data_IF_428382986513
#
_entry.id   IF_428382986513
#
_cell.length_a   1.000
_cell.length_b   1.000
_cell.length_c   1.000
_cell.angle_alpha   90.00
_cell.angle_beta   90.00
_cell.angle_gamma   90.00
#
_symmetry.space_group_name_H-M   'P 1'
#
loop_
_entity.id
_entity.type
_entity.pdbx_description
1 polymer ?
#
# COMPACT_ATOMS: atom_id res chain seq x y z
N UNK A 1 -3.30 -9.66 32.02
CA UNK A 1 -2.62 -8.46 30.76
C UNK A 1 -3.69 -8.57 29.06
N UNK A 2 -4.17 -6.90 28.86
CA UNK A 2 -4.97 -6.74 27.85
C UNK A 2 -4.36 -6.50 26.56
N UNK A 3 -3.56 -7.15 25.72
CA UNK A 3 -2.91 -7.10 24.52
C UNK A 3 -3.83 -6.73 23.64
N UNK A 4 -3.27 -5.72 23.26
CA UNK A 4 -4.07 -5.05 21.73
C UNK A 4 -3.53 -5.97 20.53
N UNK A 5 -4.29 -5.87 19.23
CA UNK A 5 -4.36 -6.46 18.28
C UNK A 5 -4.65 -6.19 17.25
N UNK A 6 -4.02 -6.22 16.05
CA UNK A 6 -4.82 -5.68 14.94
C UNK A 6 -6.49 -5.97 14.20
N UNK A 7 -6.67 -5.82 14.02
CA UNK A 7 -8.47 -6.68 14.20
C UNK A 7 -8.98 -6.73 12.86
N UNK A 8 -7.64 -6.26 11.83
CA UNK A 8 -7.92 -6.77 10.14
C UNK A 8 -6.51 -7.26 9.51
N UNK A 9 -6.48 -7.96 8.66
CA UNK A 9 -4.88 -7.50 8.27
C UNK A 9 -4.66 -5.96 7.10
N UNK A 10 -3.36 -5.74 7.03
CA UNK A 10 -3.04 -4.87 6.69
C UNK A 10 -1.74 -5.12 5.50
N UNK A 11 -1.90 -4.80 4.20
CA UNK A 11 -1.72 -4.96 2.87
C UNK A 11 -1.25 -3.64 2.05
N UNK A 12 -0.71 -4.22 0.91
CA UNK A 12 -0.41 -3.37 -0.59
C UNK A 12 -1.30 -4.40 -1.71
N UNK A 13 -1.76 -3.64 -2.84
CA UNK A 13 -2.06 -4.21 -4.03
C UNK A 13 -0.85 -4.48 -4.89
N UNK A 14 -1.12 -5.45 -5.21
CA UNK A 14 -0.06 -5.81 -6.20
C UNK A 14 -0.76 -6.63 -7.67
N UNK A 15 0.17 -6.56 -8.76
CA UNK A 15 -0.32 -7.22 -9.81
C UNK A 15 -1.44 -8.44 -9.85
N UNK A 16 -2.73 -7.76 -10.60
CA UNK A 16 -4.11 -8.85 -10.52
C UNK A 16 -4.79 -8.37 -9.41
N UNK A 17 -4.50 -7.19 -8.84
CA UNK A 17 -5.78 -6.77 -7.74
C UNK A 17 -5.83 -7.38 -7.07
N UNK A 18 -4.62 -8.19 -6.55
CA UNK A 18 -4.54 -8.68 -5.12
C UNK A 18 -3.89 -8.18 -3.92
N UNK A 19 -4.22 -8.49 -2.83
CA UNK A 19 -3.25 -7.68 -1.60
C UNK A 19 -2.17 -8.57 -1.45
N UNK A 20 -0.83 -8.30 -1.41
CA UNK A 20 0.13 -8.52 0.07
C UNK A 20 -0.50 -8.58 1.08
N UNK A 21 -0.19 -8.86 1.86
CA UNK A 21 -0.59 -8.86 3.41
C UNK A 21 1.02 -8.67 4.11
N UNK A 22 1.42 -7.39 4.65
CA UNK A 22 2.41 -7.19 5.27
C UNK A 22 2.18 -7.32 7.24
N UNK A 23 1.21 -7.13 7.60
CA UNK A 23 0.92 -6.94 9.41
C UNK A 23 -0.54 -7.99 8.64
N UNK A 24 -0.65 -9.36 9.84
CA UNK A 24 -1.59 -10.24 9.34
C UNK A 24 -2.60 -9.83 10.37
N UNK A 25 -3.75 -9.82 10.44
CA UNK A 25 -4.65 -9.99 11.41
C UNK A 25 -4.56 -10.29 12.42
N UNK A 26 -4.48 -10.41 14.01
CA UNK A 26 -4.02 -10.13 15.24
C UNK A 26 -2.74 -10.39 15.65
N UNK A 27 -1.72 -9.77 15.36
CA UNK A 27 -0.65 -9.12 14.92
C UNK A 27 -1.06 -8.75 16.70
N UNK A 28 0.09 -8.45 17.89
CA UNK A 28 0.09 -7.67 18.33
C UNK A 28 0.78 -6.37 18.35
N UNK A 29 0.39 -5.33 18.80
CA UNK A 29 0.79 -4.04 18.72
C UNK A 29 0.85 -3.84 19.72
N UNK A 30 2.06 -2.30 19.68
CA UNK A 30 2.88 -1.62 18.31
C UNK A 30 3.33 -2.94 17.73
N UNK A 31 3.60 -2.66 16.21
CA UNK A 31 4.57 -3.72 15.88
C UNK A 31 4.40 -2.83 14.54
N UNK A 32 5.66 -3.63 13.66
CA UNK A 32 6.47 -3.12 12.27
C UNK A 32 6.56 -4.00 11.84
N UNK A 33 6.09 -4.18 10.74
CA UNK A 33 6.77 -5.48 9.14
C UNK A 33 7.05 -4.46 8.26
N UNK A 34 7.74 -4.89 7.25
CA UNK A 34 8.47 -4.30 5.47
C UNK A 34 8.23 -5.47 5.12
N UNK A 35 8.27 -5.37 3.85
CA UNK A 35 8.57 -6.27 2.53
C UNK A 35 9.03 -5.29 1.10
N UNK A 36 9.92 -6.07 0.58
CA UNK A 36 10.60 -5.25 -0.61
C UNK A 36 9.50 -5.73 -1.93
N UNK A 37 9.49 -4.62 -2.61
CA UNK A 37 8.76 -5.29 -3.76
C UNK A 37 9.56 -4.36 -5.15
N UNK A 38 9.21 -5.15 -6.06
CA UNK A 38 10.13 -4.64 -7.74
C UNK A 38 9.12 -3.93 -8.58
N UNK A 39 9.60 -2.91 -9.32
CA UNK A 39 9.23 -2.88 -10.40
C UNK A 39 8.67 -3.32 -11.60
N UNK A 40 7.47 -3.18 -12.21
CA UNK A 40 6.48 -4.07 -13.12
C UNK A 40 6.68 -3.67 -14.78
N UNK A 41 7.50 -3.04 -14.58
CA UNK A 41 7.33 -1.79 -16.18
C UNK A 41 8.79 -2.14 -16.42
N UNK A 42 9.48 -1.81 -18.04
CA UNK A 42 10.55 -0.87 -18.06
C UNK A 42 10.19 0.12 -17.78
N UNK A 43 12.01 1.23 -17.34
CA UNK A 43 11.92 2.74 -17.62
C UNK A 43 10.55 3.35 -16.50
N UNK A 44 10.31 2.68 -15.14
CA UNK A 44 9.27 3.18 -14.64
C UNK A 44 9.74 3.84 -13.34
N UNK A 45 9.30 4.62 -13.77
CA UNK A 45 10.21 6.17 -12.61
C UNK A 45 9.21 6.01 -11.06
N UNK A 46 8.35 5.70 -11.49
CA UNK A 46 7.06 6.00 -10.24
C UNK A 46 6.39 4.84 -9.86
N UNK A 47 5.99 4.80 -8.33
CA UNK A 47 5.23 3.79 -8.34
C UNK A 47 4.23 4.23 -7.47
N UNK A 48 2.70 3.85 -7.70
CA UNK A 48 1.82 4.62 -7.02
C UNK A 48 1.16 3.10 -5.79
N UNK A 49 1.32 3.27 -4.51
CA UNK A 49 1.24 2.52 -3.15
C UNK A 49 0.20 2.52 -3.03
N UNK A 50 -1.29 1.36 -2.73
CA UNK A 50 -2.44 1.46 -2.18
C UNK A 50 -2.39 0.77 -1.05
N UNK A 51 -2.97 1.19 0.39
CA UNK A 51 -2.83 0.31 1.42
C UNK A 51 -4.41 0.24 1.65
N UNK A 52 -4.74 -0.97 1.57
CA UNK A 52 -5.76 -1.63 1.87
C UNK A 52 -5.83 -2.42 3.50
N UNK A 53 -6.58 -2.49 3.92
CA UNK A 53 -7.36 -3.30 5.20
C UNK A 53 -8.33 -4.26 5.28
N UNK A 54 -8.17 -5.38 5.70
CA UNK A 54 -9.31 -6.83 5.70
C UNK A 54 -8.28 -7.87 5.30
N UNK A 55 -9.44 -8.71 5.25
CA UNK A 55 -8.70 -10.42 5.00
C UNK A 55 -9.17 -11.08 3.54
N UNK A 56 -9.71 -10.37 3.02
CA UNK A 56 -9.71 -10.63 1.50
C UNK A 56 -8.92 -10.84 0.80
N UNK A 57 -8.44 -11.65 -0.16
CA UNK A 57 -7.59 -11.89 -1.02
C UNK A 57 -7.41 -10.82 -2.18
N UNK A 58 -8.68 -10.50 -2.88
CA UNK A 58 -8.81 -9.11 -3.82
C UNK A 58 -8.95 -7.61 -3.85
N UNK A 59 -7.71 -7.02 -3.50
CA UNK A 59 -7.91 -5.76 -3.23
C UNK A 59 -10.03 -4.98 -3.17
N UNK A 60 -10.58 -5.48 -4.47
CA UNK A 60 -11.54 -4.52 -4.36
C UNK A 60 -12.51 -5.29 -2.81
N UNK A 61 -12.49 -6.22 -2.49
CA UNK A 61 -13.23 -6.96 -1.54
C UNK A 61 -12.98 -6.38 0.00
N UNK A 62 -11.64 -5.57 -0.25
CA UNK A 62 -10.92 -4.66 1.35
C UNK A 62 -11.47 -3.67 1.55
N UNK A 63 -11.24 -2.73 2.48
CA UNK A 63 -11.03 -1.31 2.54
C UNK A 63 -10.12 -0.72 2.21
N UNK A 64 -9.81 0.26 1.10
CA UNK A 64 -9.01 1.36 1.06
C UNK A 64 -8.43 1.99 2.18
N UNK A 65 -7.66 2.16 2.78
CA UNK A 65 -7.18 3.01 3.62
C UNK A 65 -6.27 4.71 3.10
N UNK A 66 -5.73 4.67 2.01
CA UNK A 66 -5.47 5.73 1.41
C UNK A 66 -4.25 5.06 0.16
N UNK A 67 -3.55 6.38 -0.72
CA UNK A 67 -2.67 5.52 -1.86
C UNK A 67 -1.81 7.11 -2.12
N UNK A 68 -0.65 6.81 -2.15
CA UNK A 68 0.22 7.31 -2.57
C UNK A 68 1.56 7.54 -3.44
N UNK A 69 2.05 8.39 -3.93
CA UNK A 69 2.76 8.18 -5.05
C UNK A 69 4.80 7.96 -4.60
N UNK A 70 5.08 7.10 -4.99
CA UNK A 70 6.43 6.86 -4.61
C UNK A 70 7.18 7.31 -6.14
N UNK A 71 8.10 8.70 -6.30
CA UNK A 71 8.72 8.97 -7.46
C UNK A 71 9.73 9.11 -7.33
N UNK A 72 10.79 9.07 -8.38
CA UNK A 72 12.61 9.18 -8.44
C UNK A 72 13.15 7.54 -8.17
N UNK A 73 12.57 7.22 -9.09
CA UNK A 73 13.31 5.63 -8.95
C UNK A 73 13.94 5.58 -10.21
N UNK A 74 14.86 4.85 -10.15
CA UNK A 74 15.76 4.86 -11.34
C UNK A 74 15.72 3.92 -12.78
N UNK A 75 15.70 4.50 -13.77
CA UNK A 75 15.37 4.08 -14.87
C UNK A 75 15.86 2.28 -15.18
N UNK A 76 15.27 2.13 -16.34
CA UNK A 76 16.20 0.30 -15.88
C UNK A 76 14.89 -0.68 -16.45
N UNK A 77 15.70 -1.37 -17.05
CA UNK A 77 14.44 -2.70 -17.15
C UNK A 77 13.62 -3.12 -15.76
N UNK A 78 12.61 -4.08 -16.54
CA UNK A 78 11.05 -4.52 -15.61
C UNK A 78 12.35 -5.37 -14.14
N UNK A 79 11.44 -4.94 -12.92
CA UNK A 79 12.32 -5.35 -11.86
C UNK A 79 14.24 -4.63 -11.02
N UNK A 80 14.46 -3.63 -11.69
CA UNK A 80 15.48 -3.28 -11.52
C UNK A 80 15.14 -2.51 -10.37
N UNK A 81 14.44 -1.53 -10.22
CA UNK A 81 14.14 -0.64 -8.69
C UNK A 81 13.54 -1.38 -7.73
N UNK A 82 14.26 -1.47 -6.63
CA UNK A 82 13.60 -1.60 -5.63
C UNK A 82 12.84 -0.66 -4.36
N UNK A 83 11.63 -1.05 -4.27
CA UNK A 83 11.00 -0.75 -3.20
C UNK A 83 10.61 -1.33 -2.24
N UNK A 84 11.11 -0.53 -0.69
CA UNK A 84 10.43 -1.11 0.72
C UNK A 84 9.66 -0.51 1.01
N UNK A 85 8.77 -1.20 1.21
CA UNK A 85 7.30 -0.62 2.06
C UNK A 85 7.36 -1.31 3.56
N UNK A 86 6.98 -0.36 4.67
CA UNK A 86 7.12 -0.80 5.60
C UNK A 86 5.64 0.22 6.49
N UNK A 87 5.85 -0.90 7.10
CA UNK A 87 4.18 -0.86 8.10
C UNK A 87 4.47 -0.53 9.21
N UNK A 88 4.12 0.16 10.25
CA UNK A 88 3.72 0.35 11.57
C UNK A 88 2.18 0.83 11.94
N UNK A 89 2.09 -0.09 12.96
CA UNK A 89 0.66 0.12 14.00
C UNK A 89 1.47 0.42 15.53
N UNK A 90 0.80 1.90 15.33
CA UNK A 90 1.37 2.10 17.21
C UNK A 90 0.41 1.69 17.92
N UNK A 91 0.54 2.28 19.66
CA UNK A 91 -0.10 1.90 20.91
C UNK A 91 -1.88 2.26 20.53
N UNK A 92 -1.82 3.62 19.96
CA UNK A 92 -3.05 3.92 19.55
C UNK A 92 -3.33 3.60 18.52
N UNK A 93 -3.60 2.69 17.70
CA UNK A 93 -3.94 2.14 16.21
C UNK A 93 -3.72 2.53 15.20
N UNK A 94 -2.76 4.11 15.41
CA UNK A 94 -2.25 4.26 14.55
C UNK A 94 -1.45 4.14 13.16
N UNK A 95 -1.86 3.64 11.88
CA UNK A 95 -1.48 3.22 10.71
C UNK A 95 -0.24 3.67 10.18
N UNK A 96 1.16 3.59 10.00
CA UNK A 96 1.70 4.86 9.66
C UNK A 96 2.80 3.34 8.38
N UNK A 97 2.48 3.99 7.17
CA UNK A 97 3.29 3.56 5.90
C UNK A 97 4.34 3.94 5.02
N UNK A 98 5.54 3.77 5.33
CA UNK A 98 6.57 4.10 4.49
C UNK A 98 7.15 3.47 3.27
N UNK A 99 7.24 4.01 1.98
CA UNK A 99 7.59 3.69 0.93
C UNK A 99 8.72 4.39 0.66
N UNK A 100 10.18 3.42 0.50
CA UNK A 100 11.83 4.02 0.08
C UNK A 100 12.50 2.98 -1.35
N UNK A 101 12.56 3.89 -1.90
CA UNK A 101 14.03 3.28 -2.64
C UNK A 101 14.97 3.01 -3.05
N UNK A 102 15.40 1.69 -2.94
CA UNK A 102 16.37 1.56 -2.19
C UNK A 102 17.78 2.11 -3.13
N UNK A 103 17.67 2.01 -4.09
CA UNK A 103 19.07 3.13 -4.92
C UNK A 103 18.61 4.50 -4.63
N UNK A 104 17.46 4.73 -5.01
CA UNK A 104 17.80 6.62 -4.71
C UNK A 104 17.85 7.23 -3.28
N UNK A 105 17.07 6.42 -2.44
CA UNK A 105 16.88 6.33 -0.81
C UNK A 105 15.35 7.72 -1.39
N UNK A 106 14.78 7.88 -2.18
CA UNK A 106 13.54 8.61 -2.05
C UNK A 106 12.34 8.20 -1.31
N UNK A 107 12.04 8.71 -0.47
CA UNK A 107 10.89 8.03 0.73
C UNK A 107 10.03 8.94 0.42
N UNK A 108 8.26 7.80 0.93
CA UNK A 108 7.17 9.09 0.81
C UNK A 108 6.45 7.86 2.60
N UNK A 109 5.83 8.94 3.49
CA UNK A 109 5.32 8.38 4.05
C UNK A 109 3.94 8.89 4.18
N UNK A 110 2.66 7.80 4.48
CA UNK A 110 1.58 8.03 4.86
C UNK A 110 1.02 7.78 6.30
N UNK A 111 -0.19 8.17 7.09
CA UNK A 111 -0.40 8.32 8.28
C UNK A 111 -1.98 8.07 7.94
N UNK A 112 -2.77 6.81 8.71
CA UNK A 112 -3.74 6.92 8.95
C UNK A 112 -4.27 6.52 9.79
N UNK A 113 -5.63 6.60 10.27
CA UNK A 113 -6.21 5.80 11.58
C UNK A 113 -6.72 4.67 11.22
N UNK A 114 -6.65 3.64 11.88
CA UNK A 114 -7.18 2.59 11.52
C UNK A 114 -8.58 2.30 11.69
N UNK A 115 -9.32 1.81 10.68
CA UNK A 115 -11.11 2.02 10.35
C UNK A 115 -11.23 1.50 11.96
N UNK A 116 -10.88 0.50 12.72
CA UNK A 116 -11.61 -0.09 13.42
C UNK A 116 -12.32 0.68 14.47
N UNK A 117 -12.61 2.02 14.94
CA UNK A 117 -13.29 2.57 15.52
C UNK A 117 -14.63 3.24 14.84
N UNK A 118 -14.34 3.85 13.57
CA UNK A 118 -15.66 4.30 12.31
C UNK A 118 -16.50 3.18 12.08
N UNK A 119 -17.78 3.45 11.90
CA UNK A 119 -19.06 3.00 11.55
C UNK A 119 -18.85 3.04 10.30
N UNK A 120 -19.38 2.07 9.69
CA UNK A 120 -19.65 2.42 7.73
C UNK A 120 -19.88 3.88 7.54
N UNK A 121 -21.06 4.05 8.15
CA UNK A 121 -21.87 5.47 7.98
C UNK A 121 -20.85 6.75 8.56
N UNK A 122 -19.74 6.69 9.31
CA UNK A 122 -18.92 7.76 9.64
C UNK A 122 -17.78 7.96 8.96
N UNK A 123 -17.30 7.03 7.86
CA UNK A 123 -16.72 7.25 6.67
C UNK A 123 -17.01 7.56 5.73
N UNK A 124 -18.74 7.46 5.23
CA UNK A 124 -18.97 8.07 4.03
C UNK A 124 -19.24 9.37 4.45
N UNK A 125 -19.67 9.81 5.89
CA UNK A 125 -19.80 11.09 6.41
C UNK A 125 -18.64 12.19 6.28
N UNK A 126 -17.49 11.36 6.29
CA UNK A 126 -16.33 12.38 6.45
C UNK A 126 -15.72 12.60 4.88
N UNK A 127 -15.91 11.44 3.95
CA UNK A 127 -15.58 11.38 2.10
C UNK A 127 -16.55 12.68 1.95
N UNK A 128 -17.37 13.29 2.11
CA UNK A 128 -18.62 14.25 1.66
C UNK A 128 -18.25 15.47 2.44
N UNK A 129 -17.32 15.94 3.11
CA UNK A 129 -17.12 16.89 3.81
C UNK A 129 -15.88 17.35 3.04
N UNK A 130 -14.99 16.67 2.61
CA UNK A 130 -14.00 17.32 1.49
C UNK A 130 -14.33 17.35 0.10
N UNK A 131 -15.48 17.14 -0.17
CA UNK A 131 -15.93 17.87 -1.83
C UNK A 131 -16.61 19.29 -1.62
N UNK A 132 -16.86 20.30 -1.26
CA UNK A 132 -17.43 21.13 -1.71
C UNK A 132 -16.70 22.47 -1.54
N UNK A 133 -16.74 22.01 -3.37
CA UNK A 133 -15.95 22.94 -4.18
C UNK A 133 -16.91 22.83 -5.34
N UNK A 134 -18.52 23.79 -5.43
CA UNK A 134 -19.36 23.78 -5.93
C UNK A 134 -18.92 24.32 -7.66
N UNK A 135 -17.99 24.46 -8.01
CA UNK A 135 -17.57 25.00 -9.35
C UNK A 135 -16.91 23.51 -10.07
N UNK A 136 -16.89 22.42 -10.12
CA UNK A 136 -16.43 21.69 -10.71
C UNK A 136 -17.52 20.38 -10.92
N UNK A 137 -18.60 20.84 -11.74
CA UNK A 137 -19.28 20.23 -12.38
C UNK A 137 -18.57 19.56 -13.61
N UNK A 138 -17.91 18.87 -14.04
CA UNK A 138 -17.67 18.13 -14.65
C UNK A 138 -18.20 17.03 -15.23
N UNK A 139 -19.07 17.74 -16.17
CA UNK A 139 -20.27 16.86 -17.36
C UNK A 139 -19.10 16.04 -18.13
N UNK A 140 -18.85 14.93 -17.62
CA UNK A 140 -18.80 13.92 -18.51
C UNK A 140 -17.92 12.51 -17.91
N UNK A 141 -18.39 11.96 -18.00
CA UNK A 141 -18.51 10.23 -17.62
C UNK A 141 -17.79 10.09 -19.14
N UNK A 142 -16.85 10.21 -19.98
CA UNK A 142 -16.12 9.77 -20.61
C UNK A 142 -15.83 8.26 -20.17
N UNK A 143 -16.32 7.22 -20.82
CA UNK A 143 -15.85 5.74 -20.53
C UNK A 143 -14.27 5.59 -20.02
N UNK A 144 -13.62 5.92 -19.03
CA UNK A 144 -12.22 5.64 -18.87
C UNK A 144 -11.70 4.02 -19.88
N UNK A 145 -11.46 4.56 -20.95
CA UNK A 145 -10.80 3.06 -21.47
C UNK A 145 -10.01 2.02 -20.89
N UNK A 146 -10.62 0.42 -20.69
CA UNK A 146 -9.81 -0.33 -19.78
C UNK A 146 -8.56 -0.29 -19.99
N UNK A 147 -7.89 0.52 -20.48
CA UNK A 147 -6.03 0.45 -20.89
C UNK A 147 -5.81 1.03 -19.81
N UNK A 148 -6.59 2.52 -19.43
CA UNK A 148 -6.34 3.30 -18.13
C UNK A 148 -5.87 2.66 -17.02
N UNK A 149 -7.04 1.42 -16.40
CA UNK A 149 -6.85 1.03 -15.43
C UNK A 149 -6.15 -0.12 -15.44
N UNK A 150 -5.29 -0.54 -16.35
CA UNK A 150 -4.24 -1.34 -16.12
C UNK A 150 -2.43 -0.71 -16.18
N UNK A 151 -2.42 0.59 -16.20
CA UNK A 151 -1.18 1.66 -16.33
C UNK A 151 -0.76 2.42 -15.08
N UNK A 152 -1.13 1.88 -13.82
CA UNK A 152 -1.33 1.88 -12.16
C UNK A 152 0.13 1.62 -12.50
N UNK A 153 1.37 2.41 -11.79
CA UNK A 153 2.57 1.59 -11.23
C UNK A 153 1.88 0.76 -10.18
N UNK A 154 2.31 -0.82 -10.43
CA UNK A 154 2.13 -1.96 -9.77
C UNK A 154 3.18 -2.48 -9.56
N UNK A 155 3.07 -3.26 -8.62
CA UNK A 155 4.35 -4.03 -7.64
C UNK A 155 4.09 -5.09 -7.59
N UNK A 156 5.24 -5.94 -8.31
CA UNK A 156 5.39 -7.35 -8.63
C UNK A 156 6.08 -7.72 -7.19
N UNK A 157 5.81 -8.94 -6.29
CA UNK A 157 6.31 -9.22 -4.93
C UNK A 157 7.05 -10.17 -5.80
N UNK A 158 8.69 -10.40 -5.59
CA UNK A 158 9.53 -11.59 -5.90
C UNK A 158 10.03 -12.27 -4.39
N UNK A 159 8.52 -13.23 -4.23
CA UNK A 159 8.99 -13.90 -3.43
C UNK A 159 10.51 -15.03 -3.20
N UNK A 160 10.64 -15.13 -4.20
CA UNK A 160 11.60 -16.07 -4.72
C UNK A 160 13.42 -15.27 -4.51
N UNK A 161 13.45 -14.11 -4.58
CA UNK A 161 14.75 -13.57 -4.13
C UNK A 161 14.86 -13.12 -2.53
N UNK A 162 13.14 -12.82 -1.94
CA UNK A 162 13.42 -12.53 -0.58
C UNK A 162 14.29 -13.56 0.24
N UNK A 163 13.58 -14.98 -0.27
CA UNK A 163 13.81 -15.88 0.44
C UNK A 163 15.34 -16.27 0.40
N UNK A 164 16.08 -15.86 -1.26
CA UNK A 164 17.32 -15.96 -1.29
C UNK A 164 18.48 -15.10 -0.19
N UNK A 165 17.70 -13.71 -0.46
CA UNK A 165 18.35 -12.75 0.45
C UNK A 165 18.56 -12.70 2.02
N UNK A 166 17.81 -13.55 2.67
CA UNK A 166 17.24 -13.92 3.96
C UNK A 166 18.17 -14.86 4.38
N UNK A 167 18.45 -16.19 3.06
CA UNK A 167 19.14 -17.09 3.75
C UNK A 167 21.02 -16.82 3.54
N UNK A 168 21.14 -15.81 2.68
CA UNK A 168 22.58 -15.16 2.45
C UNK A 168 22.55 -14.40 4.31
N UNK A 169 22.01 -13.34 4.68
CA UNK A 169 22.05 -13.08 6.03
C UNK A 169 22.52 -13.75 6.61
N UNK A 170 21.48 -14.96 6.96
CA UNK A 170 21.68 -15.81 7.87
C UNK A 170 22.94 -16.94 7.83
N UNK A 171 23.88 -16.75 6.82
CA UNK A 171 24.97 -17.74 6.88
C UNK A 171 26.28 -16.75 6.80
N UNK A 172 26.26 -15.52 7.28
CA UNK A 172 27.13 -14.62 7.98
C UNK A 172 27.30 -14.58 9.61
#
# INVERSE_FOLDING_TARGET
VLLDVAPQTLGVRTLGDFIEPIIPRNSAIPTMASKVFHTVKDNQTEVRIRVFQGDAREARSNYLLGEFVLDGLPEGSRGHAKVRVSFGIDADGMVSVTATASETGSTKEMRVESSSSLSRGEVEALKFTESEDPSQQVEHAEEVPEDFLTDGPEFEFDDEQDDLLLDQELIE
#
